data_IF_646497394441
#
_entry.id   IF_646497394441
#
_cell.length_a   1.000
_cell.length_b   1.000
_cell.length_c   1.000
_cell.angle_alpha   90.00
_cell.angle_beta   90.00
_cell.angle_gamma   90.00
#
_symmetry.space_group_name_H-M   'P 1'
#
loop_
_entity.id
_entity.type
_entity.pdbx_description
1 polymer ?
#
# COMPACT_ATOMS: atom_id res chain seq x y z
N UNK A 1 -45.05 19.60 -9.70
CA UNK A 1 -43.90 20.42 -9.63
C UNK A 1 -42.81 20.13 -8.28
N UNK A 2 -43.56 20.57 -7.23
CA UNK A 2 -42.90 20.80 -5.52
C UNK A 2 -42.88 19.54 -5.35
N UNK A 3 -43.50 18.23 -5.82
CA UNK A 3 -43.68 16.84 -4.86
C UNK A 3 -42.21 15.98 -5.81
N UNK A 4 -41.72 16.67 -6.92
CA UNK A 4 -41.40 15.92 -7.70
C UNK A 4 -39.71 16.17 -7.24
N UNK A 5 -39.74 17.66 -6.78
CA UNK A 5 -38.65 17.93 -6.81
C UNK A 5 -37.88 18.07 -4.80
N UNK A 6 -38.91 17.38 -4.44
CA UNK A 6 -38.74 16.69 -3.16
C UNK A 6 -38.35 15.43 -3.36
N UNK A 7 -38.75 14.58 -3.88
CA UNK A 7 -38.62 12.78 -3.82
C UNK A 7 -37.31 13.07 -4.81
N UNK A 8 -36.44 13.64 -6.08
CA UNK A 8 -35.52 13.36 -6.36
C UNK A 8 -34.49 14.50 -5.26
N UNK A 9 -34.61 15.25 -4.50
CA UNK A 9 -34.07 15.62 -3.46
C UNK A 9 -33.46 14.56 -1.75
N UNK A 10 -34.59 13.53 -2.21
CA UNK A 10 -34.24 12.56 -0.80
C UNK A 10 -34.26 11.29 -1.70
N UNK A 11 -34.31 11.08 -2.87
CA UNK A 11 -33.66 9.99 -3.37
C UNK A 11 -32.03 9.67 -3.45
N UNK A 12 -31.12 10.63 -3.46
CA UNK A 12 -29.32 10.55 -2.72
C UNK A 12 -29.45 10.08 -1.75
N UNK A 13 -30.21 10.55 -0.72
CA UNK A 13 -29.91 10.42 0.90
C UNK A 13 -30.36 9.22 1.12
N UNK A 14 -32.09 8.72 0.51
CA UNK A 14 -32.33 7.69 0.97
C UNK A 14 -31.33 6.39 0.56
N UNK A 15 -30.93 6.46 -0.97
CA UNK A 15 -29.95 5.79 -1.57
C UNK A 15 -28.27 5.45 -0.12
N UNK A 16 -27.91 6.59 0.06
CA UNK A 16 -26.98 7.01 0.77
C UNK A 16 -26.74 6.05 2.55
N UNK A 17 -28.20 6.34 2.80
CA UNK A 17 -28.65 5.65 4.03
C UNK A 17 -28.91 3.90 4.13
N UNK A 18 -29.54 3.41 2.79
CA UNK A 18 -29.97 1.98 2.19
C UNK A 18 -28.53 1.35 1.84
N UNK A 19 -27.71 1.72 1.65
CA UNK A 19 -26.58 0.85 1.23
C UNK A 19 -25.10 1.50 2.27
N UNK A 20 -25.09 -0.36 2.67
CA UNK A 20 -23.90 -0.12 3.57
C UNK A 20 -22.62 0.84 3.17
N UNK A 21 -21.94 1.22 3.79
CA UNK A 21 -20.40 1.46 3.43
C UNK A 21 -19.62 0.08 2.54
N UNK A 22 -18.93 0.65 1.87
CA UNK A 22 -17.67 -0.51 1.38
C UNK A 22 -16.94 -0.03 1.85
N UNK A 23 -16.08 -0.89 2.13
CA UNK A 23 -14.73 -0.53 2.82
C UNK A 23 -13.92 -0.93 1.62
N UNK A 24 -13.02 -0.16 1.08
CA UNK A 24 -11.76 -0.62 0.15
C UNK A 24 -11.44 -1.77 0.70
N UNK A 25 -10.97 -2.83 -0.21
CA UNK A 25 -9.90 -4.55 -0.02
C UNK A 25 -9.77 -4.54 -1.21
N UNK A 26 -9.64 -6.04 -0.93
CA UNK A 26 -8.97 -6.82 -2.14
C UNK A 26 -9.10 -6.92 -3.47
N UNK A 27 -10.49 -6.38 -3.60
CA UNK A 27 -11.12 -6.12 -4.79
C UNK A 27 -10.82 -5.10 -5.81
N UNK A 28 -10.51 -3.96 -4.72
CA UNK A 28 -10.39 -2.88 -5.75
C UNK A 28 -8.99 -2.48 -5.78
N UNK A 29 -8.43 -3.68 -5.19
CA UNK A 29 -6.54 -3.55 -5.42
C UNK A 29 -6.84 -4.39 -7.05
N UNK A 30 -7.59 -5.83 -7.37
CA UNK A 30 -7.87 -6.21 -8.60
C UNK A 30 -8.03 -5.06 -9.36
N UNK A 31 -9.21 -3.92 -9.09
CA UNK A 31 -9.97 -3.39 -9.98
C UNK A 31 -9.05 -2.17 -10.07
N UNK A 32 -8.44 -1.71 -9.36
CA UNK A 32 -7.40 -0.40 -9.65
C UNK A 32 -6.27 -0.79 -10.54
N UNK A 33 -5.51 -2.03 -9.70
CA UNK A 33 -4.41 -2.37 -9.93
C UNK A 33 -3.45 -1.84 -8.96
N UNK A 34 -2.57 -2.06 -8.85
CA UNK A 34 -1.14 -1.62 -7.81
C UNK A 34 0.11 -1.39 -8.84
N UNK A 35 1.10 -0.96 -8.38
CA UNK A 35 2.24 -0.28 -8.78
C UNK A 35 3.17 -0.09 -7.65
N UNK A 36 4.85 -0.42 -7.97
CA UNK A 36 5.71 -0.31 -7.08
C UNK A 36 6.27 0.99 -7.73
N UNK A 37 7.11 2.02 -7.20
CA UNK A 37 7.65 2.84 -7.60
C UNK A 37 8.96 2.51 -8.18
N UNK A 38 9.01 2.75 -9.39
CA UNK A 38 10.22 2.19 -10.27
C UNK A 38 11.59 3.00 -10.14
N UNK A 39 12.56 2.29 -10.44
CA UNK A 39 13.52 3.24 -9.87
C UNK A 39 13.57 4.41 -11.40
N UNK A 40 14.13 6.08 -11.08
CA UNK A 40 13.98 6.58 -12.35
C UNK A 40 14.67 6.56 -13.35
N UNK A 41 13.71 6.32 -14.62
CA UNK A 41 14.17 6.13 -16.20
C UNK A 41 13.19 5.32 -16.74
N UNK A 42 12.12 4.40 -16.04
CA UNK A 42 11.48 3.40 -16.65
C UNK A 42 10.29 3.80 -16.65
N UNK A 43 9.77 5.14 -16.00
CA UNK A 43 8.33 4.92 -15.74
C UNK A 43 7.57 5.86 -17.51
N UNK A 44 8.75 6.16 -18.28
CA UNK A 44 8.51 6.25 -19.39
C UNK A 44 7.53 5.08 -20.56
N UNK A 45 8.03 4.14 -20.53
CA UNK A 45 7.47 2.60 -21.37
C UNK A 45 6.53 1.97 -21.09
N UNK A 46 6.31 2.32 -19.71
CA UNK A 46 4.64 1.59 -18.86
C UNK A 46 3.64 2.01 -19.01
N UNK A 47 3.80 3.78 -19.40
CA UNK A 47 2.14 4.92 -19.43
C UNK A 47 1.67 4.03 -20.68
N UNK A 48 2.57 3.92 -21.76
CA UNK A 48 1.81 3.80 -22.88
C UNK A 48 0.89 2.26 -23.70
N UNK A 49 0.71 1.18 -22.21
CA UNK A 49 0.07 0.66 -22.84
C UNK A 49 -1.02 0.32 -21.41
N UNK A 50 -2.20 1.06 -22.39
CA UNK A 50 -3.73 0.78 -22.21
C UNK A 50 -4.40 1.41 -21.04
N UNK A 51 -4.88 2.11 -20.86
CA UNK A 51 -6.45 2.08 -20.23
C UNK A 51 -6.73 1.79 -18.75
N UNK A 52 -6.00 1.31 -18.17
CA UNK A 52 -6.07 0.90 -16.67
C UNK A 52 -5.57 2.27 -15.67
N UNK A 53 -6.20 2.75 -15.16
CA UNK A 53 -6.21 3.99 -13.75
C UNK A 53 -4.95 2.99 -13.08
N UNK A 54 -3.91 2.90 -13.07
CA UNK A 54 -2.82 2.51 -12.07
C UNK A 54 -2.66 3.28 -10.52
N UNK A 55 -2.71 2.44 -9.81
CA UNK A 55 -2.54 3.31 -8.41
C UNK A 55 -1.06 3.01 -7.93
N UNK A 56 -0.46 4.54 -7.91
CA UNK A 56 1.04 4.89 -7.18
C UNK A 56 1.06 4.41 -5.81
N UNK A 57 1.62 3.02 -5.42
CA UNK A 57 2.50 2.87 -4.38
C UNK A 57 2.88 3.89 -3.65
N UNK A 58 3.40 5.22 -4.05
CA UNK A 58 4.18 6.21 -3.82
C UNK A 58 3.70 7.37 -3.75
N UNK A 59 3.36 8.16 -2.84
CA UNK A 59 2.21 9.53 -2.75
C UNK A 59 3.32 10.18 -3.83
N UNK A 60 2.93 11.02 -4.68
CA UNK A 60 3.35 12.42 -5.27
C UNK A 60 2.98 13.69 -4.32
N UNK A 61 4.51 13.64 -3.14
CA UNK A 61 4.68 14.99 -2.52
C UNK A 61 5.54 15.79 -3.38
N UNK A 62 5.80 15.64 -4.18
CA UNK A 62 6.75 16.74 -5.30
C UNK A 62 5.87 18.18 -5.58
N UNK A 63 4.38 18.42 -5.25
CA UNK A 63 3.41 19.29 -5.29
C UNK A 63 3.72 20.05 -4.54
N UNK A 64 4.18 19.05 -2.90
CA UNK A 64 4.82 20.47 -1.57
C UNK A 64 5.63 20.38 -1.44
N UNK A 65 6.71 19.57 -1.91
CA UNK A 65 8.37 20.01 -1.35
C UNK A 65 9.17 20.14 -2.81
N UNK A 66 9.78 20.57 -2.46
CA UNK A 66 10.98 21.18 -3.42
C UNK A 66 11.66 19.34 -3.67
N UNK A 67 12.12 19.26 -4.84
CA UNK A 67 12.35 17.46 -5.01
C UNK A 67 13.72 17.25 -3.65
N UNK A 68 14.99 18.63 -3.93
CA UNK A 68 15.74 18.37 -2.46
C UNK A 68 15.70 18.40 -1.03
N UNK A 69 14.19 19.16 -0.76
CA UNK A 69 13.45 19.34 0.88
C UNK A 69 12.99 17.69 0.87
N UNK A 70 12.18 17.08 -0.07
CA UNK A 70 11.78 15.89 -0.31
C UNK A 70 12.97 15.05 0.33
N UNK A 71 14.02 14.87 -0.72
CA UNK A 71 14.91 13.62 -0.73
C UNK A 71 15.81 13.91 0.86
N UNK A 72 16.43 15.39 1.22
CA UNK A 72 16.80 15.65 2.63
C UNK A 72 16.06 14.98 3.91
N UNK A 73 14.34 15.05 3.79
CA UNK A 73 13.53 14.98 4.79
C UNK A 73 13.40 12.99 4.65
N UNK A 74 13.37 12.41 3.55
CA UNK A 74 13.57 10.66 3.25
C UNK A 74 14.72 10.76 4.27
N UNK A 75 16.31 11.16 3.62
CA UNK A 75 17.21 10.51 4.12
C UNK A 75 17.08 10.56 5.62
N UNK A 76 16.88 11.77 5.98
CA UNK A 76 16.53 11.42 7.54
C UNK A 76 15.54 10.35 8.73
N UNK A 77 14.54 10.12 7.68
CA UNK A 77 13.66 9.58 7.82
C UNK A 77 13.98 8.21 7.56
N UNK A 78 14.88 7.97 6.69
CA UNK A 78 15.37 6.29 6.88
C UNK A 78 16.26 6.24 7.92
N UNK A 79 17.48 6.85 7.97
CA UNK A 79 18.42 6.65 8.97
C UNK A 79 17.57 6.73 10.26
N UNK A 80 16.48 7.07 10.48
CA UNK A 80 15.51 6.68 11.84
C UNK A 80 15.48 5.76 12.02
N UNK A 81 15.58 4.73 11.16
CA UNK A 81 14.69 3.49 10.88
C UNK A 81 15.87 2.58 10.67
N UNK A 82 17.01 2.92 10.12
CA UNK A 82 18.38 2.27 9.79
C UNK A 82 19.18 1.91 10.80
N UNK A 83 18.29 2.73 11.99
CA UNK A 83 19.52 2.73 13.27
C UNK A 83 18.47 1.61 14.30
N UNK A 84 17.51 1.63 14.08
CA UNK A 84 16.62 0.19 14.90
C UNK A 84 17.16 -1.09 14.80
N UNK A 85 16.75 -2.01 15.61
CA UNK A 85 17.29 -3.38 15.63
C UNK A 85 16.24 -3.95 14.36
N UNK A 86 14.91 -3.42 14.58
CA UNK A 86 13.46 -3.58 14.58
C UNK A 86 12.68 -2.79 13.94
N UNK A 87 11.87 -2.77 12.85
CA UNK A 87 11.50 -1.85 12.46
C UNK A 87 10.06 -2.37 12.45
N UNK A 88 9.12 -1.70 13.76
CA UNK A 88 7.30 -1.79 14.23
C UNK A 88 7.00 -0.86 13.66
N UNK A 89 5.99 -1.39 12.76
CA UNK A 89 5.55 -0.19 11.46
C UNK A 89 3.82 -0.61 12.44
N UNK A 90 3.77 0.67 12.86
CA UNK A 90 2.52 0.64 13.42
C UNK A 90 1.64 1.57 12.18
N UNK A 91 0.50 1.92 12.87
CA UNK A 91 -0.58 2.96 12.56
C UNK A 91 -0.51 3.93 11.84
N UNK A 92 0.35 4.80 12.64
CA UNK A 92 0.96 6.38 12.48
C UNK A 92 2.09 6.11 11.76
N UNK A 93 2.88 5.50 11.31
CA UNK A 93 4.13 5.48 10.56
C UNK A 93 4.39 4.38 9.50
N UNK A 94 3.09 3.99 9.28
CA UNK A 94 3.39 2.79 8.23
C UNK A 94 3.35 3.51 6.96
N UNK A 95 2.76 4.54 6.65
CA UNK A 95 3.11 5.24 5.06
C UNK A 95 4.43 5.81 5.38
N UNK A 96 4.56 6.09 6.01
CA UNK A 96 6.57 7.03 6.22
C UNK A 96 7.46 5.88 6.14
N UNK A 97 6.99 4.41 6.62
CA UNK A 97 8.00 3.22 6.54
C UNK A 97 7.95 2.62 5.32
N UNK A 98 6.76 2.67 4.82
CA UNK A 98 6.82 2.18 3.22
C UNK A 98 7.21 2.65 2.19
N UNK A 99 7.43 4.25 2.38
CA UNK A 99 7.95 5.22 1.58
C UNK A 99 9.33 4.89 1.52
N UNK A 100 10.02 4.98 2.75
CA UNK A 100 11.53 4.58 2.93
C UNK A 100 12.29 3.54 2.58
N UNK A 101 11.26 2.20 2.68
CA UNK A 101 11.73 0.99 2.07
C UNK A 101 11.94 1.01 0.49
N UNK A 102 10.48 1.88 -0.20
CA UNK A 102 10.60 1.33 -1.56
C UNK A 102 11.51 3.35 -2.39
N UNK A 103 12.36 4.28 -1.78
CA UNK A 103 13.00 4.94 -2.22
C UNK A 103 14.53 4.24 -1.66
N UNK A 104 14.57 3.39 -0.61
CA UNK A 104 15.95 3.09 -0.21
C UNK A 104 16.21 1.66 0.06
N UNK A 105 15.76 0.70 -1.14
CA UNK A 105 15.74 -0.42 -0.73
C UNK A 105 16.78 -1.56 -0.73
N UNK A 106 17.68 -1.46 -0.97
CA UNK A 106 19.35 -1.75 -1.04
C UNK A 106 19.98 -1.79 0.52
N UNK A 107 19.21 -0.71 1.54
CA UNK A 107 19.87 -0.25 2.89
C UNK A 107 19.26 -0.69 3.71
N UNK A 108 17.74 -1.14 3.74
CA UNK A 108 16.96 -1.87 4.50
C UNK A 108 17.29 -3.14 3.89
N UNK A 109 17.84 -3.91 3.24
CA UNK A 109 18.46 -5.21 2.70
C UNK A 109 18.77 -5.92 4.49
N UNK A 110 18.22 -7.29 4.81
CA UNK A 110 18.25 -7.66 6.06
C UNK A 110 17.49 -7.10 7.46
N UNK A 111 16.89 -6.04 7.30
CA UNK A 111 16.46 -5.51 8.06
C UNK A 111 15.80 -6.74 8.96
N UNK A 112 15.36 -6.69 9.83
CA UNK A 112 13.72 -6.97 10.47
C UNK A 112 13.13 -6.23 11.05
N UNK A 113 11.72 -6.72 10.42
CA UNK A 113 10.43 -5.62 9.97
C UNK A 113 9.43 -6.51 10.90
N UNK A 114 8.20 -5.94 11.35
CA UNK A 114 6.93 -6.40 11.68
C UNK A 114 5.61 -5.70 11.67
N UNK A 115 4.59 -5.59 10.60
CA UNK A 115 3.85 -5.12 9.86
C UNK A 115 2.43 -6.02 9.79
N UNK A 116 1.42 -5.21 10.07
CA UNK A 116 0.07 -5.80 10.03
C UNK A 116 -0.44 -4.84 8.63
N UNK A 117 -1.05 -6.00 7.74
CA UNK A 117 -2.14 -5.84 6.57
C UNK A 117 -3.31 -6.81 6.04
N UNK A 118 -3.91 -6.40 4.72
CA UNK A 118 -4.78 -7.60 4.50
C UNK A 118 -4.19 -7.95 3.68
N UNK A 119 -4.40 -9.99 3.35
CA UNK A 119 -4.02 -10.64 2.50
C UNK A 119 -4.59 -10.00 0.78
N UNK A 120 -3.89 -9.61 -0.34
CA UNK A 120 -3.70 -9.93 -1.49
C UNK A 120 -3.10 -11.04 -2.38
N UNK A 121 -3.69 -11.79 -3.29
CA UNK A 121 -2.99 -12.64 -4.02
C UNK A 121 -3.47 -12.65 -5.22
N UNK A 122 -2.45 -12.36 -6.05
CA UNK A 122 -2.46 -11.35 -7.40
C UNK A 122 -2.92 -12.83 -8.08
N UNK A 123 -3.71 -12.73 -9.01
CA UNK A 123 -4.59 -13.53 -10.17
C UNK A 123 -3.54 -14.05 -11.10
N UNK A 124 -2.77 -12.67 -11.49
CA UNK A 124 -1.82 -12.86 -12.53
C UNK A 124 -0.67 -13.25 -11.90
N UNK A 125 -0.05 -13.58 -10.86
CA UNK A 125 0.99 -13.83 -10.76
C UNK A 125 0.70 -14.69 -8.95
N UNK A 126 0.51 -15.87 -9.58
CA UNK A 126 0.20 -16.82 -8.84
C UNK A 126 0.80 -17.35 -7.72
N UNK A 127 2.27 -17.40 -7.74
CA UNK A 127 3.93 -17.16 -6.89
C UNK A 127 4.02 -15.91 -6.10
N UNK A 128 2.97 -14.87 -6.03
CA UNK A 128 3.41 -13.53 -5.32
C UNK A 128 1.98 -13.55 -4.50
N UNK A 129 2.44 -13.32 -3.57
CA UNK A 129 1.15 -12.57 -1.83
C UNK A 129 1.51 -11.48 -1.56
N UNK A 130 0.56 -10.94 -1.59
CA UNK A 130 0.90 -9.08 -0.98
C UNK A 130 0.17 -8.83 0.90
N UNK A 131 0.58 -8.61 0.85
CA UNK A 131 -0.07 -7.64 2.54
C UNK A 131 0.35 -6.16 2.22
N UNK A 132 -1.12 -6.24 2.42
CA UNK A 132 -1.21 -4.71 1.76
C UNK A 132 -2.19 -3.52 2.62
N UNK A 133 -2.15 -2.40 3.23
CA UNK A 133 -2.93 -1.85 3.40
C UNK A 133 -3.32 -0.12 2.79
N UNK A 134 -4.43 0.07 2.69
CA UNK A 134 -4.86 1.44 2.25
C UNK A 134 -4.46 2.78 2.47
N UNK A 135 -3.69 3.39 2.13
CA UNK A 135 -2.88 4.62 2.88
C UNK A 135 -4.17 6.05 2.14
N UNK A 136 -4.08 6.90 2.96
CA UNK A 136 -5.00 7.74 2.38
C UNK A 136 -4.06 9.31 2.79
N UNK A 137 -4.20 9.98 1.73
CA UNK A 137 -3.35 11.01 1.77
C UNK A 137 -4.06 12.34 2.21
N UNK A 138 -5.22 12.79 1.18
CA UNK A 138 -6.44 13.82 1.31
C UNK A 138 -7.60 13.67 1.87
N UNK A 139 -7.69 12.60 0.76
CA UNK A 139 -9.18 11.80 0.61
C UNK A 139 -9.23 10.71 0.22
N UNK A 140 -10.48 10.08 0.29
CA UNK A 140 -10.74 8.44 -0.25
C UNK A 140 -10.56 8.31 -1.66
N UNK A 141 -10.31 9.29 -2.48
CA UNK A 141 -9.92 9.26 -3.73
C UNK A 141 -8.79 8.98 -4.86
N UNK A 142 -7.46 9.61 -3.37
CA UNK A 142 -6.41 9.46 -3.39
C UNK A 142 -5.98 8.37 -3.00
N UNK A 143 -6.86 7.67 -2.44
CA UNK A 143 -6.20 6.44 -1.67
C UNK A 143 -4.94 5.26 -2.28
N UNK A 144 -4.01 4.84 -1.88
CA UNK A 144 -3.35 4.19 -2.60
C UNK A 144 -2.84 3.01 -1.78
N UNK A 145 -2.43 1.46 -2.52
CA UNK A 145 -2.16 0.53 -1.68
C UNK A 145 -0.40 0.63 -1.46
N UNK A 146 -0.27 0.36 0.40
CA UNK A 146 1.08 0.30 0.55
C UNK A 146 1.10 -0.88 1.38
N UNK A 147 2.18 -1.75 0.63
CA UNK A 147 2.91 -3.32 1.49
C UNK A 147 3.98 -3.78 0.95
N UNK A 148 3.94 -5.20 1.27
CA UNK A 148 5.65 -5.74 0.65
C UNK A 148 4.66 -7.03 0.54
N UNK A 149 5.29 -7.43 -1.09
CA UNK A 149 5.15 -8.77 -1.45
C UNK A 149 6.11 -9.74 0.02
N UNK A 150 5.42 -10.48 0.24
CA UNK A 150 5.79 -12.00 0.80
C UNK A 150 6.20 -12.92 0.47
N UNK A 151 7.14 -13.68 1.17
CA UNK A 151 7.68 -14.85 0.99
C UNK A 151 7.85 -16.05 2.14
N UNK A 152 7.56 -16.76 2.06
CA UNK A 152 7.22 -18.39 3.34
C UNK A 152 5.64 -19.15 2.82
N UNK A 153 5.67 -19.15 4.12
CA UNK A 153 4.17 -19.87 3.94
C UNK A 153 2.99 -19.10 4.03
N UNK A 154 2.72 -18.21 3.26
CA UNK A 154 2.12 -17.12 2.95
C UNK A 154 1.00 -17.30 2.38
N UNK A 155 0.69 -18.38 1.10
CA UNK A 155 -0.22 -18.41 0.81
C UNK A 155 -1.58 -19.37 1.69
N UNK A 156 -1.37 -19.57 3.06
CA UNK A 156 -2.57 -20.52 3.60
C UNK A 156 -3.14 -19.59 3.73
N UNK A 157 -3.16 -18.14 3.53
CA UNK A 157 -4.37 -17.45 3.87
C UNK A 157 -5.65 -17.05 2.65
N UNK A 158 -6.33 -16.69 2.86
CA UNK A 158 -7.31 -15.66 1.68
C UNK A 158 -7.31 -15.05 1.89
N UNK A 159 -7.75 -13.57 0.50
CA UNK A 159 -7.75 -12.61 0.88
C UNK A 159 -8.42 -12.04 1.35
N UNK A 160 -8.19 -10.57 1.63
CA UNK A 160 -8.77 -9.79 3.09
C UNK A 160 -8.61 -10.37 4.60
N UNK A 161 -7.91 -11.49 4.36
CA UNK A 161 -7.65 -11.97 5.73
C UNK A 161 -6.58 -10.97 6.53
N UNK A 162 -6.93 -10.72 7.68
CA UNK A 162 -5.68 -9.60 8.45
C UNK A 162 -4.27 -10.66 8.93
N UNK A 163 -3.47 -9.81 8.83
CA UNK A 163 -2.23 -10.81 9.50
C UNK A 163 -1.60 -10.00 9.85
N UNK A 164 -0.38 -10.19 10.63
CA UNK A 164 0.56 -9.25 11.23
C UNK A 164 1.91 -10.32 10.81
N UNK A 165 2.81 -9.50 9.87
CA UNK A 165 3.69 -10.37 9.81
C UNK A 165 5.05 -9.79 9.99
N UNK A 166 5.80 -10.88 10.73
CA UNK A 166 7.45 -10.53 10.88
C UNK A 166 8.30 -11.53 10.09
N UNK A 167 9.29 -10.82 9.38
CA UNK A 167 10.77 -11.43 9.30
C UNK A 167 11.72 -10.45 9.02
N UNK A 168 12.67 -10.70 7.91
CA UNK A 168 13.82 -10.05 7.16
C UNK A 168 12.98 -9.50 5.82
N UNK A 169 13.82 -8.26 5.93
CA UNK A 169 13.40 -7.52 4.52
C UNK A 169 14.47 -7.79 3.44
N UNK A 170 14.63 -8.63 2.28
CA UNK A 170 15.06 -9.03 1.10
C UNK A 170 14.38 -8.69 0.12
N UNK A 171 15.35 -8.57 -1.01
CA UNK A 171 15.36 -7.66 -2.21
C UNK A 171 15.09 -8.75 -3.56
N UNK A 172 13.91 -9.37 -3.54
CA UNK A 172 13.82 -10.38 -5.08
C UNK A 172 13.53 -9.68 -5.99
N UNK A 173 14.13 -9.95 -7.13
CA UNK A 173 13.64 -9.79 -8.51
C UNK A 173 12.10 -10.15 -9.25
N UNK A 174 11.65 -9.25 -9.52
CA UNK A 174 10.26 -9.71 -10.11
C UNK A 174 10.37 -9.65 -11.36
N UNK A 175 9.73 -10.80 -12.28
CA UNK A 175 10.41 -11.00 -13.77
C UNK A 175 9.30 -10.13 -14.36
N UNK A 176 8.46 -9.79 -14.03
CA UNK A 176 7.26 -8.89 -14.62
C UNK A 176 7.36 -7.69 -14.39
N UNK A 177 7.59 -6.81 -13.44
CA UNK A 177 7.78 -5.56 -13.18
C UNK A 177 9.74 -5.24 -13.58
N UNK A 178 10.23 -6.49 -14.21
CA UNK A 178 11.41 -6.31 -14.76
C UNK A 178 12.57 -5.41 -13.30
N UNK A 179 12.14 -5.42 -11.74
CA UNK A 179 12.85 -4.95 -11.37
C UNK A 179 12.87 -5.98 -10.00
N UNK A 180 13.95 -5.37 -8.49
CA UNK A 180 14.20 -5.98 -7.51
C UNK A 180 13.02 -5.12 -6.41
N UNK A 181 12.16 -5.88 -6.23
CA UNK A 181 11.20 -5.43 -4.92
C UNK A 181 11.77 -5.63 -3.90
N UNK A 182 11.23 -4.54 -2.51
CA UNK A 182 11.42 -5.34 -1.10
C UNK A 182 10.35 -6.41 -0.77
N UNK A 183 11.32 -7.55 -0.07
CA UNK A 183 10.38 -8.58 -0.33
C UNK A 183 10.32 -9.00 1.71
N UNK A 184 9.69 -9.32 1.92
CA UNK A 184 9.45 -9.83 3.41
C UNK A 184 9.53 -11.50 3.30
N UNK A 185 10.61 -11.82 3.92
CA UNK A 185 10.91 -12.84 3.86
C UNK A 185 10.31 -13.03 5.42
N UNK A 186 9.25 -14.06 5.28
CA UNK A 186 8.17 -14.03 6.41
C UNK A 186 8.67 -15.46 7.62
N UNK A 187 9.03 -15.00 8.47
CA UNK A 187 9.51 -15.63 10.15
C UNK A 187 8.22 -16.34 10.59
N UNK A 188 7.12 -15.11 10.71
CA UNK A 188 5.62 -15.42 11.74
C UNK A 188 4.83 -15.13 10.52
N UNK A 189 3.93 -15.52 10.92
CA UNK A 189 2.86 -14.97 10.66
C UNK A 189 1.43 -14.84 11.88
N UNK A 190 0.86 -14.14 11.96
CA UNK A 190 -0.27 -14.24 13.32
C UNK A 190 -1.59 -13.38 12.66
N UNK A 191 -2.43 -14.49 12.60
CA UNK A 191 -3.52 -13.73 12.39
C UNK A 191 -3.83 -13.03 13.25
N UNK A 192 -5.06 -12.08 12.67
CA UNK A 192 -5.95 -10.83 13.57
C UNK A 192 -7.02 -10.61 12.78
N UNK A 193 -7.56 -10.13 14.15
CA UNK A 193 -9.05 -9.07 13.25
C UNK A 193 -8.65 -8.02 12.48
N UNK A 194 -9.50 -7.30 11.76
CA UNK A 194 -9.56 -6.49 11.41
C UNK A 194 -9.60 -5.24 12.02
N UNK A 195 -8.71 -4.65 11.77
CA UNK A 195 -8.96 -3.10 12.96
C UNK A 195 -9.95 -2.47 12.13
N UNK A 196 -10.82 -1.85 13.65
CA UNK A 196 -11.48 -0.68 13.87
C UNK A 196 -11.46 0.11 12.67
N UNK A 197 -9.90 0.90 12.27
CA UNK A 197 -9.51 1.79 11.19
C UNK A 197 -8.45 0.83 10.23
N UNK A 198 -9.25 0.41 9.13
CA UNK A 198 -8.07 -0.20 8.38
C UNK A 198 -7.43 0.60 7.60
N UNK A 199 -7.64 1.81 7.45
CA UNK A 199 -6.94 2.27 6.46
C UNK A 199 -5.46 3.03 7.63
N UNK A 200 -4.36 3.54 6.59
CA UNK A 200 -3.19 4.42 7.01
C UNK A 200 -3.62 6.04 6.68
N UNK A 201 -2.88 6.59 7.44
CA UNK A 201 -3.12 8.18 6.78
C UNK A 201 -1.61 8.56 7.07
N UNK A 202 -1.08 9.63 5.82
CA UNK A 202 -0.11 10.13 6.03
C UNK A 202 -0.12 11.39 7.51
N UNK A 203 0.96 10.84 7.82
CA UNK A 203 0.90 12.43 8.82
C UNK A 203 2.18 13.47 8.32
N UNK A 204 1.94 15.03 8.03
CA UNK A 204 2.50 15.96 7.25
C UNK A 204 3.72 16.74 8.88
#
# INVERSE_FOLDING_TARGET
ARQISILLLSLPLLIGVAFPTVSLDSRTVSAKGYHFPLAEGIDTAIQASEGTSSQYLKPDTSTYFSKSAYEKEMRITADKYLSLPTIQVTDENYMEVMEVLYDYPQEFEGKQIEFTGFVYNDPSHPDSQFLFRFGIIHCIADSGVYGLLTKGNSRQYSDNTWITASGTLTLHYHKELKQKLPTLEVESFTKVDKPENPYVYRVF
#
